data_IF_141179443936
#
_entry.id   IF_141179443936
#
_cell.length_a   1.000
_cell.length_b   1.000
_cell.length_c   1.000
_cell.angle_alpha   90.00
_cell.angle_beta   90.00
_cell.angle_gamma   90.00
#
_symmetry.space_group_name_H-M   'P 1'
#
loop_
_entity.id
_entity.type
_entity.pdbx_description
1 polymer ?
#
# COMPACT_ATOMS: atom_id res chain seq x y z
N UNK A 1 -26.37 -14.79 -20.15
CA UNK A 1 -26.46 -13.43 -19.49
C UNK A 1 -25.65 -13.52 -18.10
N UNK A 2 -23.85 -13.80 -18.20
CA UNK A 2 -23.19 -14.05 -16.94
C UNK A 2 -21.70 -13.42 -16.45
N UNK A 3 -22.76 -12.34 -16.70
CA UNK A 3 -21.49 -10.53 -17.22
C UNK A 3 -21.99 -9.48 -15.54
N UNK A 4 -23.25 -9.47 -15.72
CA UNK A 4 -24.00 -8.46 -14.85
C UNK A 4 -23.92 -8.58 -13.63
N UNK A 5 -23.38 -9.94 -12.89
CA UNK A 5 -23.54 -10.45 -11.42
C UNK A 5 -21.98 -9.93 -10.45
N UNK A 6 -21.34 -9.50 -11.90
CA UNK A 6 -19.14 -9.89 -11.49
C UNK A 6 -18.95 -8.45 -11.24
N UNK A 7 -20.12 -7.13 -11.56
CA UNK A 7 -19.70 -6.03 -11.18
C UNK A 7 -19.83 -5.37 -10.00
N UNK A 8 -20.80 -5.84 -9.43
CA UNK A 8 -21.39 -5.32 -8.04
C UNK A 8 -19.81 -5.87 -6.58
N UNK A 9 -19.57 -7.10 -7.08
CA UNK A 9 -18.30 -8.01 -6.36
C UNK A 9 -17.05 -7.24 -6.69
N UNK A 10 -16.89 -6.99 -8.24
CA UNK A 10 -15.84 -6.20 -8.51
C UNK A 10 -15.46 -4.65 -7.96
N UNK A 11 -16.58 -3.83 -8.06
CA UNK A 11 -16.71 -2.72 -7.08
C UNK A 11 -16.56 -2.70 -5.53
N UNK A 12 -16.86 -3.48 -5.13
CA UNK A 12 -16.75 -4.05 -3.73
C UNK A 12 -15.14 -4.60 -3.55
N UNK A 13 -14.61 -5.33 -3.78
CA UNK A 13 -13.56 -5.79 -3.66
C UNK A 13 -12.60 -5.11 -4.03
N UNK A 14 -12.64 -3.56 -4.83
CA UNK A 14 -11.83 -2.65 -5.43
C UNK A 14 -11.62 -1.75 -4.07
N UNK A 15 -12.82 -1.41 -3.85
CA UNK A 15 -12.85 -0.24 -2.25
C UNK A 15 -12.14 -0.71 -1.37
N UNK A 16 -12.14 -1.92 -0.71
CA UNK A 16 -11.44 -2.68 -0.05
C UNK A 16 -10.23 -2.42 -0.07
N UNK A 17 -9.92 -2.63 -1.36
CA UNK A 17 -8.20 -2.80 -2.01
C UNK A 17 -7.59 -0.95 -1.97
N UNK A 18 -8.84 -0.32 -1.80
CA UNK A 18 -8.33 1.26 -1.47
C UNK A 18 -8.48 1.88 -0.17
N UNK A 19 -9.06 1.01 0.55
CA UNK A 19 -9.41 1.30 2.11
C UNK A 19 -7.71 0.54 2.10
N UNK A 20 -7.61 -0.12 2.24
CA UNK A 20 -6.00 -0.65 2.14
C UNK A 20 -4.97 -0.02 2.28
N UNK A 21 -5.10 0.61 0.84
CA UNK A 21 -3.78 1.57 0.37
C UNK A 21 -3.82 3.22 1.10
N UNK A 22 -5.11 3.17 1.44
CA UNK A 22 -5.17 4.52 2.43
C UNK A 22 -4.55 4.30 3.29
N UNK A 23 -5.24 3.30 4.39
CA UNK A 23 -5.07 2.73 5.48
C UNK A 23 -3.27 3.27 6.02
N UNK A 24 -2.54 2.51 5.01
CA UNK A 24 -0.78 2.38 4.68
C UNK A 24 -0.30 3.73 4.23
N UNK A 25 -1.24 4.84 3.67
CA UNK A 25 -0.54 6.04 3.08
C UNK A 25 -0.68 6.83 4.54
N UNK A 26 -1.70 6.98 5.50
CA UNK A 26 -2.46 8.03 6.74
C UNK A 26 -0.84 7.31 7.75
N UNK A 27 -0.75 5.99 7.45
CA UNK A 27 0.06 5.27 8.56
C UNK A 27 1.88 5.93 8.38
N UNK A 28 1.96 5.94 7.12
CA UNK A 28 2.98 6.50 6.15
C UNK A 28 3.45 8.12 7.01
N UNK A 29 1.91 8.68 6.31
CA UNK A 29 1.96 10.72 6.88
C UNK A 29 2.49 10.72 8.48
N UNK A 30 1.22 9.81 9.15
CA UNK A 30 1.48 9.80 10.81
C UNK A 30 2.94 9.73 11.02
N UNK A 31 3.90 8.47 10.14
CA UNK A 31 4.92 8.31 11.34
C UNK A 31 5.63 9.01 10.97
N UNK A 32 5.95 10.10 9.53
CA UNK A 32 6.64 11.12 9.25
C UNK A 32 6.65 12.36 9.77
N UNK A 33 5.41 12.97 10.20
CA UNK A 33 4.79 13.53 10.84
C UNK A 33 5.63 13.97 12.55
N UNK A 34 5.67 12.78 12.92
CA UNK A 34 6.14 12.56 14.37
C UNK A 34 7.34 12.04 13.99
N UNK A 35 8.04 12.05 13.55
CA UNK A 35 9.48 11.99 13.01
C UNK A 35 10.37 12.87 13.61
N UNK A 36 11.32 12.83 14.49
CA UNK A 36 12.20 13.86 15.46
C UNK A 36 12.66 14.87 14.35
N UNK A 37 12.98 15.62 14.21
CA UNK A 37 13.96 16.71 13.21
C UNK A 37 15.03 16.26 13.75
N UNK A 38 16.31 16.11 12.65
CA UNK A 38 17.38 16.48 12.64
C UNK A 38 17.65 14.92 13.01
N UNK A 39 16.79 13.41 13.28
CA UNK A 39 17.09 12.16 12.95
C UNK A 39 17.21 12.10 11.87
N UNK A 40 17.85 10.78 11.26
CA UNK A 40 18.25 10.54 9.48
C UNK A 40 16.81 9.66 9.41
N UNK A 41 15.98 10.06 8.02
CA UNK A 41 15.09 8.77 7.76
C UNK A 41 15.75 7.25 7.39
N UNK A 42 15.12 6.52 8.70
CA UNK A 42 15.22 4.87 7.49
C UNK A 42 15.44 4.70 5.69
N UNK A 43 16.20 3.69 5.34
CA UNK A 43 16.44 3.88 3.96
C UNK A 43 14.72 2.68 3.79
N UNK A 44 14.37 2.44 4.46
CA UNK A 44 13.26 1.12 4.27
C UNK A 44 12.15 2.17 4.32
N UNK A 45 12.22 2.87 5.36
CA UNK A 45 10.51 3.94 5.34
C UNK A 45 11.29 4.87 4.00
N UNK A 46 12.04 5.72 3.68
CA UNK A 46 11.96 6.59 2.43
C UNK A 46 11.52 5.74 1.46
N UNK A 47 11.57 4.13 1.13
CA UNK A 47 11.27 3.79 0.20
C UNK A 47 9.56 3.62 -0.01
N UNK A 48 9.19 3.53 1.13
CA UNK A 48 7.10 3.12 1.42
C UNK A 48 7.03 3.93 0.35
N UNK A 49 6.40 5.06 -0.21
CA UNK A 49 5.95 6.04 -1.47
C UNK A 49 6.09 4.87 -2.48
N UNK A 50 7.58 4.19 -2.85
CA UNK A 50 7.61 3.44 -3.94
C UNK A 50 6.58 2.22 -3.31
N UNK A 51 6.86 1.66 -2.48
CA UNK A 51 6.43 0.10 -2.17
C UNK A 51 4.70 0.35 -2.31
N UNK A 52 4.29 1.71 -1.69
CA UNK A 52 2.45 2.04 -2.02
C UNK A 52 2.29 2.07 -3.78
N UNK A 53 2.88 2.35 -4.39
CA UNK A 53 2.90 2.47 -5.82
C UNK A 53 2.73 1.35 -5.90
N UNK A 54 3.73 0.12 -6.00
CA UNK A 54 4.07 -1.34 -6.41
C UNK A 54 2.64 -1.81 -6.05
N UNK A 55 2.04 -1.39 -4.64
CA UNK A 55 1.09 -2.24 -4.19
C UNK A 55 -0.34 -2.06 -4.76
N UNK A 56 -0.02 -0.67 -5.50
CA UNK A 56 -1.40 -0.28 -6.21
C UNK A 56 -1.30 -0.90 -7.78
N UNK A 57 -0.46 -1.09 -8.39
CA UNK A 57 -0.29 -1.80 -9.84
C UNK A 57 -0.55 -3.31 -9.73
N UNK A 58 0.04 -3.71 -8.29
CA UNK A 58 -0.56 -5.31 -8.13
C UNK A 58 -1.80 -5.25 -7.80
N UNK A 59 -2.63 -4.40 -7.02
CA UNK A 59 -3.94 -4.57 -6.96
C UNK A 59 -4.71 -4.13 -7.85
N UNK A 60 -4.42 -3.79 -8.75
CA UNK A 60 -5.39 -3.21 -10.08
C UNK A 60 -4.93 -3.57 -11.29
N UNK A 61 -3.89 -3.90 -11.47
CA UNK A 61 -2.79 -3.79 -12.79
C UNK A 61 -2.80 -5.39 -12.91
N UNK A 62 -3.11 -6.21 -12.31
CA UNK A 62 -3.18 -7.77 -12.42
C UNK A 62 -2.69 -8.52 -13.80
N UNK A 63 -3.51 -7.48 -15.20
CA UNK A 63 -2.96 -7.88 -16.52
C UNK A 63 -1.65 -7.75 -16.97
N UNK A 64 -0.13 -6.53 -16.20
CA UNK A 64 0.22 -6.30 -16.51
C UNK A 64 1.61 -6.96 -16.91
N UNK A 65 1.91 -8.29 -16.19
CA UNK A 65 2.76 -9.28 -16.48
C UNK A 65 3.95 -9.26 -15.19
N UNK A 66 4.26 -8.26 -14.03
CA UNK A 66 5.21 -8.22 -13.57
C UNK A 66 5.18 -8.77 -12.11
N UNK A 67 6.57 -9.72 -12.27
CA UNK A 67 6.82 -10.14 -10.90
C UNK A 67 7.45 -9.54 -10.08
N UNK A 68 6.43 -9.30 -8.61
CA UNK A 68 7.37 -8.95 -7.21
C UNK A 68 6.37 -8.48 -6.91
N UNK A 69 5.64 -9.15 -6.03
CA UNK A 69 4.55 -8.51 -4.89
C UNK A 69 4.18 -8.06 -4.33
N UNK A 70 4.17 -6.53 -4.14
CA UNK A 70 4.38 -6.02 -2.94
C UNK A 70 2.90 -6.44 -2.31
N UNK A 71 3.04 -6.16 -1.04
CA UNK A 71 1.85 -6.76 -0.16
C UNK A 71 1.89 -5.45 1.09
N UNK A 72 0.55 -5.72 1.59
CA UNK A 72 0.11 -4.57 2.88
C UNK A 72 1.04 -5.37 3.73
N UNK A 73 1.04 -6.30 4.21
CA UNK A 73 1.91 -7.31 4.82
C UNK A 73 3.40 -6.58 4.90
N UNK A 74 3.71 -6.84 3.91
CA UNK A 74 5.27 -6.02 3.58
C UNK A 74 5.56 -4.46 4.12
N UNK A 75 4.54 -3.65 3.60
CA UNK A 75 4.47 -2.37 4.03
C UNK A 75 4.40 -2.12 5.94
N UNK A 76 3.49 -2.76 6.16
CA UNK A 76 3.32 -2.66 7.93
C UNK A 76 4.26 -2.92 8.16
N UNK A 77 4.99 -3.90 7.94
CA UNK A 77 6.33 -4.46 8.66
C UNK A 77 7.52 -3.48 8.44
N UNK A 78 7.75 -2.59 7.41
CA UNK A 78 8.60 -1.34 7.45
C UNK A 78 7.87 -0.14 8.00
N UNK A 79 6.92 0.09 8.34
CA UNK A 79 6.48 1.10 8.98
C UNK A 79 6.49 0.73 10.12
N UNK A 80 6.35 -0.45 10.99
CA UNK A 80 6.51 -1.01 12.13
C UNK A 80 7.62 -1.12 12.58
N UNK A 81 9.04 -1.25 12.08
CA UNK A 81 10.13 -1.58 12.15
C UNK A 81 10.59 -0.15 11.86
N UNK A 82 10.63 1.12 11.13
CA UNK A 82 10.66 2.48 11.24
C UNK A 82 10.55 3.12 12.69
N UNK A 83 8.88 2.94 13.11
CA UNK A 83 8.46 3.24 14.14
C UNK A 83 8.66 2.86 15.64
N UNK A 84 9.87 1.84 15.69
CA UNK A 84 10.58 1.79 17.03
C UNK A 84 11.85 2.88 17.31
#
# INVERSE_FOLDING_TARGET
>A
LRRAQRLPDAMATDADRMGTVHELEQAHAALLASWPRGRALPEALAEVPWLLEELRVSLFAQGLGVRGVVSAKRIRGVLAEAGR
#
